data_IF_836120500924
#
_entry.id   IF_836120500924
#
_cell.length_a   1.000
_cell.length_b   1.000
_cell.length_c   1.000
_cell.angle_alpha   90.00
_cell.angle_beta   90.00
_cell.angle_gamma   90.00
#
_symmetry.space_group_name_H-M   'P 1'
#
loop_
_entity.id
_entity.type
_entity.pdbx_description
1 polymer ?
#
# COMPACT_ATOMS: atom_id res chain seq x y z
N UNK A 1 -24.88 -26.13 -13.33
CA UNK A 1 -24.60 -24.78 -12.51
C UNK A 1 -25.91 -24.39 -11.66
N UNK A 2 -26.06 -24.36 -10.55
CA UNK A 2 -27.42 -24.67 -9.64
C UNK A 2 -27.03 -23.01 -9.01
N UNK A 3 -27.73 -21.80 -9.15
CA UNK A 3 -27.58 -20.73 -8.66
C UNK A 3 -28.62 -20.72 -7.87
N UNK A 4 -28.00 -21.06 -6.25
CA UNK A 4 -28.69 -20.52 -4.93
C UNK A 4 -28.99 -19.49 -4.56
N UNK A 5 -30.14 -19.20 -4.49
CA UNK A 5 -30.79 -17.58 -3.73
C UNK A 5 -30.25 -16.23 -4.56
N UNK A 6 -31.49 -16.24 -4.81
CA UNK A 6 -31.50 -14.49 -5.52
C UNK A 6 -32.09 -13.92 -4.05
N UNK A 7 -31.23 -12.79 -3.64
CA UNK A 7 -31.73 -12.35 -2.48
C UNK A 7 -32.60 -10.98 -3.49
N UNK A 8 -33.87 -10.84 -2.76
CA UNK A 8 -35.24 -10.44 -2.96
C UNK A 8 -34.70 -9.03 -1.74
N UNK A 9 -34.08 -8.08 -2.38
CA UNK A 9 -33.53 -6.90 -1.37
C UNK A 9 -35.28 -5.89 -2.53
N UNK A 10 -35.85 -5.41 -1.26
CA UNK A 10 -36.60 -3.62 -2.00
C UNK A 10 -35.38 -2.81 -2.12
N UNK A 11 -34.16 -3.15 -2.30
CA UNK A 11 -33.68 -1.86 -2.83
C UNK A 11 -32.29 -2.69 -3.29
N UNK A 12 -32.28 -1.15 -4.41
CA UNK A 12 -31.51 -1.34 -5.58
C UNK A 12 -29.66 -2.51 -4.92
N UNK A 13 -29.39 -2.86 -5.74
CA UNK A 13 -28.27 -3.58 -6.12
C UNK A 13 -27.39 -2.97 -6.36
N UNK A 14 -26.18 -2.16 -5.36
CA UNK A 14 -25.24 -1.06 -6.03
C UNK A 14 -24.01 -2.54 -6.61
N UNK A 15 -23.77 -2.25 -8.21
CA UNK A 15 -22.89 -3.07 -8.71
C UNK A 15 -21.71 -2.49 -8.57
N UNK A 16 -21.64 -0.77 -8.81
CA UNK A 16 -20.68 -0.31 -8.66
C UNK A 16 -20.10 0.35 -7.19
N UNK A 17 -18.73 0.51 -6.98
CA UNK A 17 -18.89 1.30 -5.66
C UNK A 17 -18.43 2.66 -5.87
N UNK A 18 -18.40 3.61 -4.69
CA UNK A 18 -18.60 5.13 -4.67
C UNK A 18 -17.11 5.82 -5.46
N UNK A 19 -17.39 6.22 -6.25
CA UNK A 19 -16.18 6.67 -6.92
C UNK A 19 -15.60 7.70 -5.95
N UNK A 20 -16.01 8.33 -4.99
CA UNK A 20 -15.87 9.53 -4.11
C UNK A 20 -15.05 9.01 -3.07
N UNK A 21 -14.25 9.38 -2.26
CA UNK A 21 -13.07 8.75 -1.66
C UNK A 21 -13.32 9.94 -0.01
N UNK A 22 -13.79 9.82 0.90
CA UNK A 22 -13.79 10.30 2.20
C UNK A 22 -13.03 10.67 2.58
N UNK A 23 -12.16 10.97 3.42
CA UNK A 23 -11.16 11.55 4.42
C UNK A 23 -11.41 11.80 5.63
N UNK A 24 -11.60 11.10 6.61
CA UNK A 24 -11.89 11.56 8.19
C UNK A 24 -10.65 11.93 8.82
N UNK A 25 -11.11 13.12 9.61
CA UNK A 25 -9.99 13.58 10.85
C UNK A 25 -11.07 13.28 11.86
N UNK A 26 -10.21 12.32 13.16
CA UNK A 26 -10.75 12.96 14.30
C UNK A 26 -10.30 13.43 14.79
N UNK A 27 -10.43 14.77 15.84
CA UNK A 27 -9.60 16.21 16.49
C UNK A 27 -10.23 16.51 17.54
N UNK A 28 -9.08 16.12 18.34
CA UNK A 28 -9.01 16.17 19.99
C UNK A 28 -8.27 17.77 20.12
N UNK A 29 -8.32 18.36 21.22
CA UNK A 29 -8.09 19.78 21.66
C UNK A 29 -6.77 20.72 20.15
N UNK A 30 -7.91 20.60 19.79
CA UNK A 30 -7.15 20.92 18.15
C UNK A 30 -6.19 20.35 17.25
N UNK A 31 -5.96 19.00 17.44
CA UNK A 31 -4.85 18.52 17.09
C UNK A 31 -5.61 17.33 16.31
N UNK A 32 -5.02 16.77 15.12
CA UNK A 32 -5.78 15.37 14.40
C UNK A 32 -4.95 14.12 15.07
N UNK A 33 -5.77 13.23 15.80
CA UNK A 33 -5.38 12.47 16.81
C UNK A 33 -5.98 10.75 15.96
N UNK A 34 -6.42 10.85 14.55
CA UNK A 34 -6.62 9.97 13.78
C UNK A 34 -7.23 10.39 12.21
N UNK A 35 -6.64 9.41 11.49
CA UNK A 35 -6.99 10.13 10.11
C UNK A 35 -7.53 8.35 9.60
N UNK A 36 -8.70 8.46 8.62
CA UNK A 36 -9.14 7.08 8.18
C UNK A 36 -9.62 7.89 6.78
N UNK A 37 -9.61 7.00 5.74
CA UNK A 37 -10.32 6.63 4.71
C UNK A 37 -10.97 5.87 4.06
N UNK A 38 -12.40 6.22 3.44
CA UNK A 38 -13.20 5.60 3.27
C UNK A 38 -13.90 5.76 1.85
N UNK A 39 -14.96 4.68 1.50
CA UNK A 39 -15.65 4.90 0.23
C UNK A 39 -17.06 5.10 0.61
N UNK A 40 -17.93 6.71 0.10
CA UNK A 40 -18.91 6.85 0.62
C UNK A 40 -20.07 5.86 0.74
N UNK A 41 -19.63 4.82 -0.13
CA UNK A 41 -21.18 3.52 0.17
C UNK A 41 -20.73 2.84 1.63
N UNK A 42 -19.94 3.53 2.28
CA UNK A 42 -19.96 2.56 3.09
C UNK A 42 -20.98 3.31 4.75
N UNK A 43 -21.50 2.64 5.68
CA UNK A 43 -22.15 3.09 6.48
C UNK A 43 -21.23 3.84 7.77
N UNK A 44 -21.52 5.09 8.02
CA UNK A 44 -20.56 5.64 9.03
C UNK A 44 -21.21 6.14 10.31
N UNK A 45 -20.60 5.67 11.51
CA UNK A 45 -21.41 6.30 12.55
C UNK A 45 -20.10 6.73 13.45
N UNK A 46 -20.44 8.00 13.93
CA UNK A 46 -19.53 9.41 14.62
C UNK A 46 -19.87 8.70 15.93
N UNK A 47 -20.54 7.63 16.22
CA UNK A 47 -20.17 7.24 17.91
C UNK A 47 -21.31 8.49 18.73
N UNK A 48 -21.72 9.57 17.93
CA UNK A 48 -22.35 10.55 18.69
C UNK A 48 -21.28 11.85 18.95
N UNK A 49 -20.53 11.80 18.26
CA UNK A 49 -19.72 13.22 17.76
C UNK A 49 -20.11 13.64 17.20
N UNK A 50 -20.16 15.08 17.08
CA UNK A 50 -20.03 16.22 16.41
C UNK A 50 -19.08 15.77 15.13
N UNK A 51 -19.89 15.54 13.80
CA UNK A 51 -19.60 15.63 12.68
C UNK A 51 -19.84 16.66 11.68
N UNK A 52 -18.40 17.25 11.23
CA UNK A 52 -18.83 18.13 10.45
C UNK A 52 -18.25 17.97 9.18
N UNK A 53 -18.69 17.88 7.69
CA UNK A 53 -18.30 17.36 7.11
C UNK A 53 -18.34 18.82 5.66
N UNK A 54 -16.85 18.74 5.11
CA UNK A 54 -15.95 19.96 4.33
C UNK A 54 -16.32 19.27 2.90
N UNK A 55 -17.22 20.14 1.75
CA UNK A 55 -17.39 19.96 1.02
C UNK A 55 -16.52 21.06 0.10
N UNK A 56 -16.49 20.33 -1.27
CA UNK A 56 -15.79 21.21 -2.28
C UNK A 56 -14.13 21.56 -2.13
N UNK A 57 -13.39 20.76 -1.85
CA UNK A 57 -12.58 20.17 -1.14
C UNK A 57 -11.68 19.63 -2.49
N UNK A 58 -10.60 20.65 -3.45
CA UNK A 58 -10.03 20.47 -4.24
C UNK A 58 -9.04 18.66 -3.96
N UNK A 59 -8.77 18.08 -4.99
CA UNK A 59 -8.13 17.01 -4.83
C UNK A 59 -6.77 16.86 -4.22
N UNK A 60 -5.62 18.78 -5.11
CA UNK A 60 -4.66 18.78 -4.90
C UNK A 60 -4.51 19.44 -3.28
N UNK A 61 -5.42 19.91 -2.71
CA UNK A 61 -5.63 20.23 -1.29
C UNK A 61 -5.75 19.41 -0.36
N UNK A 62 -6.43 18.40 -0.73
CA UNK A 62 -6.79 17.26 0.34
C UNK A 62 -5.50 16.56 0.02
N UNK A 63 -5.01 15.66 -0.77
CA UNK A 63 -3.37 15.53 -1.62
C UNK A 63 -2.33 16.19 -0.30
N UNK A 64 -2.04 17.71 -0.63
CA UNK A 64 -1.14 18.03 0.26
C UNK A 64 -1.21 18.02 1.92
N UNK A 65 -2.66 17.94 2.59
CA UNK A 65 -3.51 18.02 3.42
C UNK A 65 -2.53 16.99 4.36
N UNK A 66 -2.94 15.67 3.50
CA UNK A 66 -2.58 14.55 4.02
C UNK A 66 -1.32 14.25 4.25
N UNK A 67 -0.46 15.05 3.36
CA UNK A 67 1.02 14.53 3.43
C UNK A 67 1.31 15.68 4.54
N UNK A 68 1.12 16.47 4.61
CA UNK A 68 1.51 17.24 5.78
C UNK A 68 1.32 16.87 6.41
N UNK A 69 0.06 16.19 7.36
CA UNK A 69 -0.20 15.68 8.53
C UNK A 69 0.80 14.03 8.65
N UNK A 70 1.55 13.60 7.58
CA UNK A 70 2.74 12.97 7.56
C UNK A 70 3.85 13.49 8.16
N UNK A 71 4.25 14.86 8.22
CA UNK A 71 5.48 15.57 8.65
C UNK A 71 5.27 15.80 10.00
N UNK A 72 3.79 16.08 10.25
CA UNK A 72 3.29 16.86 11.62
C UNK A 72 2.89 15.47 12.53
N UNK A 73 2.19 14.51 12.27
CA UNK A 73 2.08 13.56 12.44
C UNK A 73 2.66 13.03 14.14
N UNK A 74 1.83 13.04 15.46
CA UNK A 74 2.85 12.55 16.69
C UNK A 74 2.34 11.41 16.76
N UNK A 75 2.94 10.26 16.39
CA UNK A 75 2.81 8.79 16.36
C UNK A 75 1.99 8.14 15.19
N UNK A 76 2.16 6.79 14.82
CA UNK A 76 1.92 5.88 13.70
C UNK A 76 0.29 6.12 13.56
N UNK A 77 -0.79 6.23 14.30
CA UNK A 77 -2.32 6.15 13.87
C UNK A 77 -2.33 7.31 12.83
N UNK A 78 -1.85 8.82 13.10
CA UNK A 78 -2.07 9.94 12.44
C UNK A 78 -0.92 9.37 11.22
N UNK A 79 -0.18 8.99 11.28
CA UNK A 79 0.90 8.60 10.10
C UNK A 79 0.60 7.73 9.46
N UNK A 80 0.32 6.38 10.06
CA UNK A 80 0.12 5.36 8.99
C UNK A 80 -1.05 5.51 8.15
N UNK A 81 -2.48 6.01 8.84
CA UNK A 81 -3.35 6.89 8.53
C UNK A 81 -3.53 7.77 6.99
N UNK A 82 -2.45 8.83 7.34
CA UNK A 82 -2.30 9.84 6.41
C UNK A 82 -1.84 9.17 5.11
N UNK A 83 -0.45 8.39 5.44
CA UNK A 83 0.18 7.45 4.59
C UNK A 83 -0.75 6.58 3.33
N UNK A 84 -1.60 5.74 4.07
CA UNK A 84 -2.70 5.12 3.93
C UNK A 84 -3.71 6.00 2.82
N UNK A 85 -4.33 7.27 3.20
CA UNK A 85 -4.81 8.29 2.23
C UNK A 85 -4.45 8.94 1.29
N UNK A 86 -3.19 9.56 1.34
CA UNK A 86 -2.61 9.19 0.44
C UNK A 86 -2.70 8.27 -0.86
N UNK A 87 -2.31 7.16 -0.60
CA UNK A 87 -2.14 6.12 -1.47
C UNK A 87 -3.94 5.82 -2.33
N UNK A 88 -5.22 5.91 -1.22
CA UNK A 88 -6.26 6.08 -2.26
C UNK A 88 -6.53 7.30 -2.68
N UNK A 89 -5.77 8.43 -3.08
CA UNK A 89 -6.14 9.61 -3.74
C UNK A 89 -5.60 8.50 -5.56
N UNK A 90 -6.41 9.18 -6.31
CA UNK A 90 -6.14 8.39 -7.94
C UNK A 90 -5.17 9.19 -8.73
N UNK A 91 -5.43 10.43 -8.11
CA UNK A 91 -4.10 11.59 -8.56
C UNK A 91 -2.79 11.23 -8.85
N UNK A 92 -1.70 11.51 -10.05
CA UNK A 92 -0.69 11.60 -10.59
C UNK A 92 0.29 12.00 -9.34
N UNK A 93 0.04 13.41 -8.77
CA UNK A 93 0.44 13.70 -7.36
C UNK A 93 0.40 13.09 -6.03
N UNK A 94 -0.51 12.49 -5.60
CA UNK A 94 -0.48 11.22 -4.96
C UNK A 94 0.25 10.49 -4.78
N UNK A 95 0.67 9.91 -6.52
CA UNK A 95 1.46 8.60 -6.38
C UNK A 95 2.93 9.12 -6.75
N UNK A 96 3.26 10.88 -6.61
CA UNK A 96 4.66 11.36 -6.46
C UNK A 96 5.31 11.47 -5.26
N UNK A 97 4.18 12.05 -4.63
CA UNK A 97 4.37 12.20 -2.75
C UNK A 97 4.58 10.64 -2.24
N UNK A 98 3.94 9.57 -2.81
CA UNK A 98 3.93 8.75 -2.14
C UNK A 98 5.46 7.67 -2.41
N UNK A 99 5.97 8.05 -3.85
CA UNK A 99 7.20 7.28 -4.29
C UNK A 99 8.41 8.27 -3.54
N UNK A 100 8.46 9.43 -2.99
CA UNK A 100 9.12 10.38 -2.50
C UNK A 100 9.15 9.90 -0.93
N UNK A 101 8.26 9.61 -0.51
CA UNK A 101 8.34 8.52 0.94
C UNK A 101 9.14 7.71 0.94
N UNK A 102 8.48 6.49 0.10
CA UNK A 102 9.51 5.11 0.10
C UNK A 102 10.27 5.54 -0.24
N UNK A 103 11.09 6.73 -1.01
CA UNK A 103 12.72 6.57 -1.46
C UNK A 103 13.13 7.57 0.11
N UNK A 104 12.70 8.52 0.59
CA UNK A 104 13.25 9.72 1.55
C UNK A 104 12.88 9.59 2.85
N UNK A 105 11.76 9.41 3.27
CA UNK A 105 11.16 9.82 4.50
C UNK A 105 12.20 8.97 5.26
N UNK A 106 12.92 9.88 6.39
CA UNK A 106 13.63 9.13 7.50
C UNK A 106 13.22 8.23 8.20
N UNK A 107 11.93 8.13 8.51
CA UNK A 107 11.07 6.94 8.90
C UNK A 107 11.51 5.51 8.09
N UNK A 108 12.32 4.29 8.59
CA UNK A 108 12.35 3.52 7.93
C UNK A 108 11.03 2.49 7.86
N UNK A 109 10.19 2.91 8.56
CA UNK A 109 9.01 2.19 9.06
C UNK A 109 8.50 2.75 8.23
N UNK A 110 8.42 4.14 7.69
CA UNK A 110 7.01 4.84 6.51
C UNK A 110 7.63 4.74 5.41
N UNK A 111 9.01 4.08 4.91
CA UNK A 111 9.64 4.08 3.88
C UNK A 111 8.71 2.71 3.18
N UNK A 112 9.24 1.37 4.33
CA UNK A 112 8.57 0.31 4.37
C UNK A 112 7.01 0.29 3.95
N UNK A 113 5.99 0.60 4.55
CA UNK A 113 4.92 1.56 4.34
C UNK A 113 4.61 1.86 2.66
N UNK A 114 5.19 2.95 2.53
CA UNK A 114 4.73 3.65 0.89
C UNK A 114 5.05 2.98 0.14
N UNK A 115 6.11 1.58 0.28
CA UNK A 115 6.40 0.65 -1.13
C UNK A 115 4.98 -0.03 -0.75
N UNK A 116 4.77 -0.83 0.53
CA UNK A 116 3.65 -1.31 0.00
C UNK A 116 2.56 -1.16 -0.36
N UNK A 117 2.04 0.37 -0.17
CA UNK A 117 0.95 1.25 -0.67
C UNK A 117 1.31 1.03 -2.65
N UNK A 118 2.49 1.96 -2.52
CA UNK A 118 3.31 1.37 -3.98
C UNK A 118 2.73 0.35 -4.86
N UNK A 119 2.90 -0.78 -4.23
CA UNK A 119 2.94 -2.24 -4.91
C UNK A 119 1.16 -2.53 -5.04
N UNK A 120 0.13 -1.58 -4.33
CA UNK A 120 -0.78 -1.76 -4.62
C UNK A 120 -1.85 -0.88 -5.50
N UNK A 121 -1.07 0.09 -5.43
CA UNK A 121 -1.25 0.68 -7.53
C UNK A 121 -0.92 0.31 -8.78
N UNK A 122 -0.17 -0.65 -8.23
CA UNK A 122 0.22 -1.68 -9.76
C UNK A 122 0.40 -0.47 -10.95
N UNK A 123 2.15 -0.21 -11.12
CA UNK A 123 2.47 0.44 -12.52
C UNK A 123 4.15 0.23 -12.33
N UNK A 124 4.48 0.61 -13.07
CA UNK A 124 5.97 0.80 -13.83
C UNK A 124 7.10 1.50 -12.86
N UNK A 125 6.37 3.19 -12.41
CA UNK A 125 6.89 3.51 -11.48
C UNK A 125 7.27 2.76 -10.02
N UNK A 126 5.95 2.76 -9.44
CA UNK A 126 5.65 1.54 -8.44
C UNK A 126 6.98 0.57 -8.73
N UNK A 127 7.27 -0.27 -9.50
CA UNK A 127 8.10 -1.26 -9.64
C UNK A 127 9.76 -0.74 -9.77
N UNK A 128 9.76 0.49 -10.57
CA UNK A 128 10.80 0.82 -10.28
C UNK A 128 11.76 1.40 -8.67
N UNK A 129 10.82 2.25 -7.98
CA UNK A 129 10.93 2.61 -6.87
C UNK A 129 11.14 1.41 -5.97
N UNK A 130 10.12 0.27 -6.19
CA UNK A 130 10.17 -1.02 -5.41
C UNK A 130 11.61 -1.60 -5.50
N UNK A 131 12.08 -2.22 -6.45
CA UNK A 131 13.39 -2.71 -7.21
C UNK A 131 14.58 -2.05 -6.58
N UNK A 132 14.55 -0.06 -6.59
CA UNK A 132 16.00 0.58 -6.16
C UNK A 132 15.46 0.24 -4.58
N UNK A 133 14.46 0.18 -3.55
CA UNK A 133 14.52 0.04 -2.27
C UNK A 133 15.24 -0.90 -1.72
N UNK A 134 14.74 -1.99 -2.75
CA UNK A 134 15.51 -3.15 -2.52
C UNK A 134 16.98 -3.81 -2.54
N UNK A 135 17.31 -2.98 -3.84
CA UNK A 135 19.06 -3.07 -4.04
C UNK A 135 19.84 -1.72 -2.64
N UNK A 136 19.47 -0.42 -2.43
CA UNK A 136 19.58 0.92 -2.22
C UNK A 136 19.40 0.93 -0.60
N UNK A 137 18.24 0.78 -0.10
CA UNK A 137 17.95 1.28 1.14
C UNK A 137 18.94 0.88 2.21
N UNK A 138 19.40 1.95 2.95
CA UNK A 138 20.65 1.63 3.60
C UNK A 138 19.77 0.64 5.02
N UNK A 139 18.59 0.49 5.40
CA UNK A 139 18.31 -0.34 6.07
C UNK A 139 17.53 -1.75 6.08
N UNK A 140 18.11 -2.79 6.55
CA UNK A 140 17.75 -4.43 5.98
C UNK A 140 16.03 -4.33 5.78
N UNK A 141 15.88 -4.02 7.27
CA UNK A 141 13.96 -4.20 7.33
C UNK A 141 13.58 -3.16 6.17
N UNK A 142 13.84 -2.50 5.77
CA UNK A 142 13.06 -1.65 4.36
C UNK A 142 13.42 -2.91 2.92
N UNK A 143 14.55 -2.95 2.97
CA UNK A 143 14.75 -4.48 1.70
C UNK A 143 13.92 -4.72 1.85
N UNK A 144 13.84 -5.67 3.16
CA UNK A 144 12.44 -7.10 3.10
C UNK A 144 11.17 -6.79 2.81
N UNK A 145 10.50 -5.46 3.69
CA UNK A 145 9.57 -5.19 3.44
C UNK A 145 9.16 -4.58 1.87
N UNK A 146 10.22 -4.10 0.88
CA UNK A 146 10.40 -3.84 -0.47
C UNK A 146 10.34 -5.16 -1.31
N UNK A 147 10.84 -6.45 -0.89
CA UNK A 147 10.83 -7.61 -1.31
C UNK A 147 9.55 -8.42 -1.40
N UNK A 148 8.71 -7.89 -0.03
CA UNK A 148 7.49 -8.37 0.19
C UNK A 148 6.40 -7.28 -0.57
N UNK A 149 6.76 -6.13 -0.88
CA UNK A 149 5.96 -5.24 -1.52
C UNK A 149 6.10 -5.75 -3.25
N UNK A 150 7.64 -6.35 -3.87
CA UNK A 150 7.63 -6.73 -5.32
C UNK A 150 6.87 -8.23 -5.18
N UNK A 151 6.47 -9.24 -4.52
CA UNK A 151 5.60 -10.30 -4.33
C UNK A 151 4.09 -9.83 -4.41
N UNK A 152 4.13 -8.26 -4.36
CA UNK A 152 2.51 -8.24 -4.62
C UNK A 152 2.08 -7.31 -6.16
N UNK A 153 3.37 -7.00 -6.79
CA UNK A 153 2.80 -6.93 -7.88
C UNK A 153 2.56 -8.30 -8.84
N UNK A 154 1.94 -7.68 -9.82
CA UNK A 154 1.23 -9.20 -10.78
C UNK A 154 2.58 -10.22 -11.24
N UNK A 155 2.53 -11.40 -10.92
CA UNK A 155 2.92 -12.80 -11.04
C UNK A 155 4.09 -12.62 -12.23
N UNK A 156 3.80 -12.20 -13.61
CA UNK A 156 4.30 -11.93 -14.61
C UNK A 156 5.93 -11.23 -14.83
N UNK A 157 5.62 -10.39 -13.60
CA UNK A 157 7.27 -9.26 -13.27
C UNK A 157 7.45 -9.72 -12.06
N UNK A 158 6.42 -9.79 -11.11
CA UNK A 158 7.69 -10.51 -9.62
C UNK A 158 8.07 -11.54 -9.49
N UNK A 159 7.58 -12.79 -10.27
CA UNK A 159 8.38 -14.11 -9.55
C UNK A 159 10.16 -14.14 -10.53
N UNK A 160 10.22 -13.19 -11.48
CA UNK A 160 11.27 -13.23 -12.86
C UNK A 160 12.53 -12.93 -11.53
N UNK A 161 11.67 -11.22 -11.27
CA UNK A 161 12.49 -10.58 -10.22
C UNK A 161 12.81 -11.17 -9.01
N UNK A 162 11.98 -11.85 -8.33
CA UNK A 162 12.24 -12.89 -7.15
C UNK A 162 13.14 -13.55 -7.33
N UNK A 163 12.93 -14.81 -8.51
CA UNK A 163 14.27 -15.50 -8.65
C UNK A 163 15.45 -15.02 -8.86
N UNK A 164 15.77 -13.97 -9.53
CA UNK A 164 16.95 -13.06 -9.70
C UNK A 164 17.72 -12.83 -8.45
N UNK A 165 16.76 -11.97 -7.46
CA UNK A 165 17.24 -11.99 -6.26
C UNK A 165 17.68 -12.65 -5.78
N UNK A 166 16.54 -13.73 -5.35
CA UNK A 166 17.23 -15.20 -4.48
C UNK A 166 18.68 -15.61 -4.80
N UNK A 167 19.00 -15.77 -6.32
CA UNK A 167 20.38 -15.48 -7.00
C UNK A 167 21.36 -14.80 -6.63
N UNK A 168 20.91 -13.59 -6.99
CA UNK A 168 22.43 -12.74 -7.15
C UNK A 168 22.10 -11.20 -6.00
N UNK A 169 21.06 -11.55 -4.78
CA UNK A 169 21.13 -10.53 -3.82
C UNK A 169 22.57 -10.86 -2.89
N UNK A 170 23.31 -9.52 -2.54
CA UNK A 170 24.20 -10.04 -1.33
C UNK A 170 23.34 -10.31 0.09
N UNK A 171 22.97 -9.22 0.36
CA UNK A 171 22.38 -9.93 1.25
C UNK A 171 21.69 -10.84 2.01
N UNK A 172 21.67 -11.74 2.53
CA UNK A 172 21.50 -13.04 2.97
C UNK A 172 20.47 -12.82 3.16
N UNK A 173 19.74 -11.89 4.00
CA UNK A 173 17.93 -12.10 5.04
C UNK A 173 17.44 -11.55 3.66
N UNK A 174 17.35 -10.27 3.05
CA UNK A 174 17.39 -10.29 1.76
C UNK A 174 16.60 -11.43 0.94
N UNK A 175 17.83 -12.15 0.17
CA UNK A 175 17.62 -13.75 -0.50
C UNK A 175 16.61 -14.37 0.26
N UNK A 176 16.68 -14.58 1.48
CA UNK A 176 15.90 -15.27 2.07
C UNK A 176 14.37 -14.66 2.19
N UNK A 177 14.24 -13.86 2.02
CA UNK A 177 12.90 -13.54 2.20
C UNK A 177 12.40 -13.27 0.52
N UNK A 178 13.08 -13.40 -0.69
CA UNK A 178 12.66 -13.49 -1.77
C UNK A 178 12.66 -14.90 -1.94
N UNK A 179 13.21 -15.74 -1.28
CA UNK A 179 12.88 -17.56 -1.60
C UNK A 179 11.63 -17.68 -0.77
N UNK A 180 11.51 -17.11 0.23
CA UNK A 180 10.12 -17.35 1.16
C UNK A 180 8.86 -16.44 0.53
N UNK A 181 9.27 -15.87 -0.08
CA UNK A 181 8.20 -15.30 -0.95
C UNK A 181 7.38 -16.26 -2.10
N UNK A 182 8.43 -16.84 -2.78
CA UNK A 182 8.83 -17.77 -4.09
C UNK A 182 7.90 -18.82 -3.40
N UNK A 183 8.08 -19.21 -2.29
CA UNK A 183 7.33 -20.42 -1.75
C UNK A 183 6.07 -20.36 -1.38
N UNK A 184 5.72 -18.93 -1.48
CA UNK A 184 4.30 -18.32 -1.30
C UNK A 184 3.32 -18.30 -2.64
N UNK A 185 4.36 -18.72 -3.54
CA UNK A 185 3.50 -17.97 -5.08
C UNK A 185 2.50 -18.77 -5.55
N UNK A 186 2.89 -20.12 -5.30
CA UNK A 186 2.46 -21.30 -6.14
C UNK A 186 2.70 -21.18 -7.54
N UNK A 187 3.52 -20.67 -7.77
CA UNK A 187 3.90 -20.65 -9.21
C UNK A 187 5.02 -21.52 -9.91
N UNK A 188 4.60 -21.85 -10.80
CA UNK A 188 5.12 -23.32 -11.35
C UNK A 188 6.82 -22.66 -11.70
N UNK A 189 7.27 -21.86 -11.81
CA UNK A 189 8.26 -21.00 -12.80
C UNK A 189 8.87 -20.85 -11.22
N UNK A 190 8.21 -20.62 -10.29
CA UNK A 190 9.16 -20.32 -8.24
C UNK A 190 9.43 -21.87 -8.22
N UNK A 191 8.59 -22.74 -8.09
CA UNK A 191 8.93 -24.41 -8.34
C UNK A 191 10.19 -24.82 -8.68
N UNK A 192 10.27 -24.39 -10.12
CA UNK A 192 11.37 -24.94 -10.99
C UNK A 192 12.71 -24.57 -10.61
N UNK A 193 12.10 -23.38 -10.25
CA UNK A 193 13.62 -22.92 -9.49
C UNK A 193 14.45 -23.04 -8.08
N UNK A 194 13.29 -23.57 -6.95
CA UNK A 194 13.73 -23.91 -6.15
C UNK A 194 14.10 -25.09 -6.00
N UNK A 195 13.17 -26.06 -7.00
CA UNK A 195 14.07 -27.50 -7.12
C UNK A 195 15.49 -27.58 -7.79
N UNK A 196 15.52 -26.56 -8.80
CA UNK A 196 16.87 -26.47 -9.23
C UNK A 196 18.36 -25.89 -8.18
N UNK A 197 17.91 -25.66 -7.04
CA UNK A 197 18.59 -25.04 -5.81
C UNK A 197 19.05 -26.59 -4.94
N UNK A 198 17.39 -27.11 -4.92
CA UNK A 198 18.22 -28.24 -3.75
C UNK A 198 18.28 -29.41 -4.55
N UNK A 199 18.86 -29.40 -5.61
CA UNK A 199 18.78 -30.97 -6.34
C UNK A 199 20.46 -30.66 -6.14
N UNK A 200 21.26 -29.37 -6.38
CA UNK A 200 22.78 -29.42 -6.13
C UNK A 200 23.28 -29.32 -4.63
#
# INVERSE_FOLDING_TARGET
>A
MTVAGGVSTNQPIELEGSDQLAVLFRVDHGQVEKVRAFSLSCALDAGGLPFVWISGVPEAASVAYVDGLIDRGDGNRVTDGALFALSQHQDGEATTRLIRRAERDPSPHLRGQALFWLAQRAGDRASATITDAIMNDPNTDVKKRAVFALSQLPADESIPKLIELARTQRNPDVRKQAFFWLGQSRDPRALAYIESVLIR
#
